data_IF_440458252703
#
_entry.id   IF_440458252703
#
_cell.length_a   1.000
_cell.length_b   1.000
_cell.length_c   1.000
_cell.angle_alpha   90.00
_cell.angle_beta   90.00
_cell.angle_gamma   90.00
#
_symmetry.space_group_name_H-M   'P 1'
#
loop_
_entity.id
_entity.type
_entity.pdbx_description
1 polymer ?
#
# COMPACT_ATOMS: atom_id res chain seq x y z
N UNK A 1 -26.44 0.09 -19.88
CA UNK A 1 -27.48 0.87 -19.16
C UNK A 1 -29.16 0.96 -19.98
N UNK A 2 -29.07 1.87 -21.36
CA UNK A 2 -30.64 1.72 -22.55
C UNK A 2 -30.60 0.30 -22.64
N UNK A 3 -30.16 -0.59 -22.92
CA UNK A 3 -30.19 -1.84 -23.41
C UNK A 3 -31.36 -2.21 -22.07
N UNK A 4 -30.79 -2.35 -21.35
CA UNK A 4 -31.84 -3.24 -20.08
C UNK A 4 -32.19 -2.64 -19.20
N UNK A 5 -32.78 -1.38 -19.28
CA UNK A 5 -32.91 -1.03 -17.82
C UNK A 5 -32.13 -0.60 -16.65
N UNK A 6 -30.96 -1.57 -16.69
CA UNK A 6 -30.30 -1.65 -15.07
C UNK A 6 -29.00 -0.99 -15.12
N UNK A 7 -28.60 -0.28 -13.43
CA UNK A 7 -27.72 0.45 -13.66
C UNK A 7 -26.33 -0.61 -13.17
N UNK A 8 -25.28 -0.11 -13.92
CA UNK A 8 -24.11 -0.20 -13.51
C UNK A 8 -23.14 0.66 -13.31
N UNK A 9 -21.92 0.04 -12.83
CA UNK A 9 -20.74 0.81 -12.22
C UNK A 9 -19.86 0.33 -12.55
N UNK A 10 -18.82 0.92 -12.66
CA UNK A 10 -17.54 0.77 -12.66
C UNK A 10 -16.69 0.69 -11.80
N UNK A 11 -16.18 -0.92 -11.06
CA UNK A 11 -15.65 -0.27 -9.76
C UNK A 11 -14.31 -0.78 -9.86
N UNK A 12 -12.88 -0.42 -8.73
CA UNK A 12 -11.95 -0.98 -8.47
C UNK A 12 -12.19 -1.85 -8.09
N UNK A 13 -12.10 -3.48 -8.19
CA UNK A 13 -12.11 -4.74 -7.45
C UNK A 13 -11.16 -4.65 -6.34
N UNK A 14 -10.98 -5.08 -5.46
CA UNK A 14 -10.16 -5.30 -4.57
C UNK A 14 -8.84 -6.41 -4.68
N UNK A 15 -9.63 -7.53 -5.11
CA UNK A 15 -8.88 -8.46 -6.24
C UNK A 15 -7.95 -9.40 -5.45
N UNK A 16 -8.02 -9.53 -4.09
CA UNK A 16 -7.02 -10.05 -2.98
C UNK A 16 -6.27 -11.27 -3.28
N UNK A 17 -7.14 -12.16 -3.67
CA UNK A 17 -6.61 -13.75 -4.25
C UNK A 17 -7.14 -13.50 -5.77
N UNK A 18 -7.51 -12.73 -7.02
CA UNK A 18 -7.97 -13.01 -8.43
C UNK A 18 -6.76 -12.70 -8.95
N UNK A 19 -5.65 -11.53 -8.59
CA UNK A 19 -4.58 -11.27 -9.14
C UNK A 19 -3.89 -12.11 -9.36
N UNK A 20 -3.40 -12.48 -8.45
CA UNK A 20 -3.01 -13.59 -7.87
C UNK A 20 -3.39 -15.43 -9.01
N UNK A 21 -4.27 -15.40 -8.55
CA UNK A 21 -5.02 -16.86 -9.84
C UNK A 21 -5.00 -16.42 -11.34
N UNK A 22 -5.29 -15.21 -11.93
CA UNK A 22 -5.25 -15.06 -13.01
C UNK A 22 -3.80 -14.96 -13.55
N UNK A 23 -2.44 -14.19 -12.93
CA UNK A 23 -1.13 -14.50 -12.86
C UNK A 23 -0.87 -15.81 -13.10
N UNK A 24 -1.01 -16.59 -12.15
CA UNK A 24 -0.77 -18.14 -12.43
C UNK A 24 -1.36 -19.08 -13.31
N UNK A 25 -2.86 -18.82 -14.20
CA UNK A 25 -3.31 -19.14 -14.97
C UNK A 25 -2.92 -19.14 -16.24
N UNK A 26 -2.82 -17.48 -16.47
CA UNK A 26 -1.94 -16.84 -17.94
C UNK A 26 -0.76 -17.71 -18.04
N UNK A 27 -0.20 -17.74 -17.53
CA UNK A 27 1.50 -18.42 -17.53
C UNK A 27 1.25 -19.34 -17.94
N UNK A 28 0.20 -20.43 -17.83
CA UNK A 28 -0.03 -21.63 -18.36
C UNK A 28 -0.18 -21.81 -20.00
N UNK A 29 -0.57 -20.32 -20.35
CA UNK A 29 -1.60 -20.24 -21.69
C UNK A 29 -0.35 -19.43 -22.59
N UNK A 30 0.06 -18.98 -21.99
CA UNK A 30 1.00 -17.58 -22.77
C UNK A 30 2.58 -17.53 -21.78
N UNK A 31 3.21 -18.47 -22.65
CA UNK A 31 4.56 -18.26 -22.80
C UNK A 31 4.84 -17.32 -22.93
N UNK A 32 5.91 -16.46 -22.07
CA UNK A 32 6.85 -15.17 -22.21
C UNK A 32 5.61 -14.10 -21.31
N UNK A 33 4.62 -14.21 -20.89
CA UNK A 33 3.79 -12.91 -20.65
C UNK A 33 4.51 -12.05 -19.35
N UNK A 34 4.45 -10.87 -19.60
CA UNK A 34 4.83 -10.22 -18.37
C UNK A 34 3.84 -9.89 -17.06
N UNK A 35 4.76 -10.17 -15.94
CA UNK A 35 3.76 -10.25 -14.71
C UNK A 35 4.43 -9.16 -13.74
N UNK A 36 3.68 -8.98 -12.51
CA UNK A 36 4.72 -8.60 -11.36
C UNK A 36 4.90 -9.65 -10.79
N UNK A 37 6.01 -9.47 -9.74
CA UNK A 37 6.29 -10.30 -9.00
C UNK A 37 7.30 -11.41 -9.01
N UNK A 38 7.47 -12.20 -8.03
CA UNK A 38 8.40 -13.05 -8.52
C UNK A 38 7.82 -14.68 -9.78
N UNK A 39 8.63 -15.46 -10.24
CA UNK A 39 8.38 -16.46 -10.92
C UNK A 39 7.35 -17.51 -9.92
N UNK A 40 7.68 -17.32 -8.63
CA UNK A 40 6.50 -18.56 -7.73
C UNK A 40 5.44 -17.64 -7.41
N UNK A 41 5.53 -15.87 -7.20
CA UNK A 41 4.46 -15.28 -6.28
C UNK A 41 4.01 -14.45 -7.59
N UNK A 42 3.75 -14.57 -8.92
CA UNK A 42 3.43 -13.91 -9.89
C UNK A 42 2.15 -12.80 -9.84
N UNK A 43 1.64 -11.56 -9.71
CA UNK A 43 0.43 -11.06 -9.32
C UNK A 43 0.18 -10.08 -10.69
N UNK A 44 -0.97 -9.52 -10.58
CA UNK A 44 -1.41 -8.55 -11.58
C UNK A 44 -1.43 -6.79 -10.31
N UNK A 45 -0.99 -6.23 -10.69
CA UNK A 45 -1.18 -5.05 -10.12
C UNK A 45 -2.74 -4.49 -9.98
N UNK A 46 -3.45 -4.22 -9.14
CA UNK A 46 -5.34 -4.06 -9.16
C UNK A 46 -5.68 -3.06 -9.53
N UNK A 47 -6.61 -3.45 -10.08
CA UNK A 47 -7.30 -2.37 -10.90
C UNK A 47 -6.71 -1.30 -11.73
N UNK A 48 -6.52 -0.18 -11.82
CA UNK A 48 -5.55 0.92 -12.45
C UNK A 48 -4.64 1.29 -11.58
N UNK A 49 -4.42 0.72 -10.35
CA UNK A 49 -3.47 1.17 -9.62
C UNK A 49 -2.29 0.94 -9.97
N UNK A 50 -1.11 1.69 -9.32
CA UNK A 50 0.53 1.98 -10.05
C UNK A 50 0.96 0.83 -9.14
N UNK A 51 1.85 0.32 -10.16
CA UNK A 51 3.24 -1.06 -9.34
C UNK A 51 3.68 -0.82 -8.74
N UNK A 52 3.64 -1.80 -7.24
CA UNK A 52 4.42 -2.01 -6.57
C UNK A 52 5.56 -1.17 -6.60
N UNK A 53 5.76 -0.38 -5.28
CA UNK A 53 7.28 0.24 -5.37
C UNK A 53 7.25 1.35 -6.47
N UNK A 54 6.46 1.49 -7.42
CA UNK A 54 6.67 2.66 -8.73
C UNK A 54 6.93 3.84 -7.63
N UNK A 55 6.75 4.71 -6.41
CA UNK A 55 7.44 5.54 -6.10
C UNK A 55 6.58 5.35 -4.44
N UNK A 56 7.37 6.41 -3.57
CA UNK A 56 7.52 6.38 -2.21
C UNK A 56 6.62 7.98 -1.75
N UNK A 57 6.56 8.74 -3.04
CA UNK A 57 6.17 10.07 -2.63
C UNK A 57 4.68 9.67 -2.83
N UNK A 58 3.95 10.20 -1.39
CA UNK A 58 2.15 10.18 -2.12
C UNK A 58 1.82 11.25 -2.54
N UNK A 59 2.15 12.05 -3.01
CA UNK A 59 1.92 13.28 -3.93
C UNK A 59 1.76 12.71 -5.54
N UNK A 60 3.25 12.24 -5.77
CA UNK A 60 3.44 11.47 -6.88
C UNK A 60 2.43 10.49 -6.98
N UNK A 61 1.84 10.03 -6.02
CA UNK A 61 1.36 8.89 -6.85
C UNK A 61 -0.32 9.70 -7.16
N UNK A 62 -0.81 10.44 -6.38
CA UNK A 62 -1.62 11.36 -6.34
C UNK A 62 -1.66 11.97 -7.48
N UNK A 63 -0.84 12.27 -8.01
CA UNK A 63 -0.74 13.27 -9.48
C UNK A 63 -0.92 11.99 -10.32
N UNK A 64 -0.47 10.84 -10.24
CA UNK A 64 -0.37 9.81 -11.57
C UNK A 64 -2.04 9.12 -11.57
N UNK A 65 -2.70 9.09 -10.34
CA UNK A 65 -3.99 8.35 -10.35
C UNK A 65 -5.26 9.39 -10.06
N UNK A 66 -5.21 10.61 -9.62
CA UNK A 66 -6.09 11.26 -9.79
C UNK A 66 -7.40 11.01 -11.45
N UNK A 67 -6.63 11.39 -12.35
CA UNK A 67 -7.54 11.23 -13.40
C UNK A 67 -8.28 9.94 -13.76
N UNK A 68 -7.15 8.69 -13.60
CA UNK A 68 -7.65 7.02 -13.75
C UNK A 68 -8.61 6.97 -12.63
N UNK A 69 -8.62 7.29 -11.19
CA UNK A 69 -9.22 6.81 -10.09
C UNK A 69 -10.72 7.54 -10.66
N UNK A 70 -11.11 9.09 -10.64
CA UNK A 70 -11.99 9.47 -11.09
C UNK A 70 -13.02 8.74 -12.00
N UNK A 71 -12.71 7.95 -12.76
CA UNK A 71 -13.44 6.83 -13.73
C UNK A 71 -14.41 5.82 -13.02
N UNK A 72 -13.69 5.41 -11.87
CA UNK A 72 -14.41 4.75 -11.15
C UNK A 72 -15.87 5.71 -10.50
N UNK A 73 -17.00 4.82 -11.18
CA UNK A 73 -18.06 4.98 -10.79
C UNK A 73 -18.74 4.30 -9.65
N UNK A 74 -18.30 3.25 -9.63
CA UNK A 74 -18.93 1.88 -8.39
C UNK A 74 -18.07 1.97 -7.15
N UNK A 75 -16.67 2.74 -7.11
CA UNK A 75 -15.91 2.57 -5.81
C UNK A 75 -14.61 2.15 -6.11
N UNK A 76 -13.85 3.38 -5.82
CA UNK A 76 -12.17 3.08 -5.76
C UNK A 76 -11.74 3.65 -4.30
N UNK A 77 -10.67 3.07 -4.01
CA UNK A 77 -9.70 3.47 -3.20
C UNK A 77 -8.03 3.96 -3.61
N UNK A 78 -7.81 4.79 -3.04
CA UNK A 78 -5.74 4.89 -3.58
C UNK A 78 -5.04 4.85 -2.09
N UNK A 79 -4.91 3.81 -2.31
CA UNK A 79 -3.27 3.60 -0.82
C UNK A 79 -2.34 4.60 -1.14
N UNK A 80 -2.10 5.28 0.19
CA UNK A 80 -0.39 6.24 0.43
C UNK A 80 -0.26 5.32 1.26
N UNK A 81 1.21 4.93 0.55
CA UNK A 81 1.70 3.71 1.63
C UNK A 81 2.88 4.76 2.44
N UNK A 82 3.31 4.78 3.72
CA UNK A 82 4.15 5.89 3.70
C UNK A 82 5.43 4.81 4.27
N UNK A 83 6.34 4.93 4.22
CA UNK A 83 7.56 3.91 5.12
C UNK A 83 7.80 4.02 6.41
N UNK A 84 7.33 5.20 7.03
CA UNK A 84 7.56 5.74 8.41
C UNK A 84 6.09 5.71 9.42
N UNK A 85 5.85 5.94 10.41
CA UNK A 85 5.07 6.46 11.05
C UNK A 85 4.34 7.73 10.79
N UNK A 86 3.37 8.34 10.78
CA UNK A 86 2.68 9.73 10.68
C UNK A 86 3.36 10.46 12.38
N UNK A 87 4.23 11.58 11.88
CA UNK A 87 4.78 12.19 13.24
C UNK A 87 4.08 12.01 14.09
N UNK A 88 2.56 13.05 13.60
CA UNK A 88 1.51 13.53 14.36
C UNK A 88 0.42 13.34 13.95
N UNK A 89 -0.53 13.12 15.05
CA UNK A 89 -2.32 13.54 14.26
C UNK A 89 -2.22 14.63 13.72
N UNK A 90 -1.67 16.05 14.09
CA UNK A 90 -1.60 16.98 13.14
C UNK A 90 -1.37 17.16 11.97
N UNK A 91 -0.10 16.18 11.27
CA UNK A 91 0.59 16.02 10.49
C UNK A 91 -0.11 15.10 9.25
N UNK A 92 -0.87 14.22 10.13
CA UNK A 92 -1.57 13.19 8.94
C UNK A 92 -2.83 14.17 8.98
N UNK A 93 -3.79 15.03 9.40
CA UNK A 93 -4.66 15.98 9.03
C UNK A 93 -4.23 16.81 8.36
N UNK A 94 -3.23 17.42 7.84
CA UNK A 94 -2.73 18.54 6.99
C UNK A 94 -2.38 17.76 5.94
N UNK A 95 -1.80 16.10 5.62
CA UNK A 95 -1.87 15.31 4.58
C UNK A 95 -2.73 15.01 4.37
N UNK A 96 -4.37 14.81 4.95
CA UNK A 96 -5.65 13.76 3.95
C UNK A 96 -6.02 15.91 3.65
N UNK A 97 -5.79 16.85 4.39
CA UNK A 97 -6.61 17.93 3.67
C UNK A 97 -6.04 18.34 2.40
N UNK A 98 -4.81 18.43 2.26
CA UNK A 98 -3.67 18.71 1.19
C UNK A 98 -4.31 17.89 0.16
N UNK A 99 -4.33 16.24 0.28
CA UNK A 99 -4.69 15.62 -0.97
C UNK A 99 -6.06 15.97 -1.19
N UNK A 100 -6.99 15.63 -0.33
CA UNK A 100 -8.25 16.50 -1.08
C UNK A 100 -8.35 17.75 -1.06
N UNK A 101 -7.79 18.77 -1.34
CA UNK A 101 -7.72 20.16 -1.70
C UNK A 101 -7.42 20.60 -3.24
N UNK A 102 -6.39 19.20 -3.29
CA UNK A 102 -5.51 19.52 -4.79
C UNK A 102 -5.47 18.44 -5.64
N UNK A 103 -6.41 17.26 -5.17
CA UNK A 103 -7.17 16.00 -5.69
C UNK A 103 -8.54 15.99 -6.13
N UNK A 104 -9.19 15.11 -7.20
CA UNK A 104 -10.61 14.51 -7.03
C UNK A 104 -10.68 13.37 -6.86
N UNK A 105 -9.89 12.65 -6.10
CA UNK A 105 -10.40 11.35 -5.60
C UNK A 105 -11.08 11.23 -4.52
N UNK A 106 -11.86 10.02 -5.14
CA UNK A 106 -13.51 10.14 -4.25
C UNK A 106 -12.39 9.23 -2.94
N UNK A 107 -11.78 8.68 -2.54
CA UNK A 107 -11.79 7.87 -1.10
C UNK A 107 -10.13 7.86 -1.19
N UNK A 108 -9.18 7.91 -0.27
CA UNK A 108 -7.41 7.57 -0.05
C UNK A 108 -7.79 7.48 1.36
N UNK A 109 -6.41 6.18 1.99
CA UNK A 109 -6.32 5.63 3.19
C UNK A 109 -4.41 6.19 2.99
N UNK A 110 -4.24 6.38 4.09
CA UNK A 110 -3.14 6.91 5.17
C UNK A 110 -2.52 5.50 5.29
N UNK A 111 -1.67 5.04 5.07
CA UNK A 111 -0.94 3.64 5.78
C UNK A 111 0.65 3.43 6.33
N UNK A 112 0.61 3.87 7.44
CA UNK A 112 1.97 4.28 8.11
C UNK A 112 2.65 2.57 8.58
N UNK A 113 3.97 2.62 7.92
CA UNK A 113 4.78 1.67 8.49
C UNK A 113 5.26 1.73 9.42
N UNK A 114 4.95 0.93 10.82
CA UNK A 114 5.47 0.89 12.47
C UNK A 114 5.98 -0.58 12.91
N UNK A 115 6.41 -0.88 13.13
CA UNK A 115 6.98 -2.42 13.53
C UNK A 115 6.68 -2.41 15.81
N UNK A 116 6.38 -3.35 16.07
CA UNK A 116 4.91 -3.45 17.36
C UNK A 116 6.90 -4.53 18.28
N UNK A 117 7.65 -4.13 19.54
CA UNK A 117 8.20 -4.90 20.47
C UNK A 117 7.19 -4.71 21.19
N UNK A 118 7.44 -6.23 22.09
CA UNK A 118 6.18 -6.63 23.13
C UNK A 118 6.96 -5.59 24.80
N UNK A 119 8.26 -5.46 24.59
CA UNK A 119 8.72 -4.52 25.48
C UNK A 119 8.82 -3.18 25.25
N UNK A 120 8.71 -2.33 24.35
CA UNK A 120 8.57 -0.97 23.82
C UNK A 120 7.74 -0.74 23.10
N UNK A 121 6.71 -1.18 22.69
CA UNK A 121 5.74 -0.74 22.23
C UNK A 121 6.06 -0.77 20.62
N UNK A 122 5.34 0.54 20.32
CA UNK A 122 5.62 1.33 18.67
C UNK A 122 6.90 1.32 18.59
N UNK A 123 7.66 0.70 17.60
CA UNK A 123 9.15 1.66 16.82
C UNK A 123 8.17 1.91 15.29
N UNK A 124 9.03 3.21 15.24
CA UNK A 124 9.44 3.48 13.66
C UNK A 124 9.76 3.11 12.57
N UNK A 125 8.67 2.71 11.50
CA UNK A 125 9.15 1.97 9.81
C UNK A 125 9.08 0.18 10.60
N UNK A 126 9.65 -0.24 9.43
CA UNK A 126 9.87 -1.89 9.47
C UNK A 126 10.86 -2.09 10.36
N UNK A 127 11.11 -2.77 11.26
CA UNK A 127 12.03 -3.26 12.31
C UNK A 127 11.95 -4.89 12.35
N UNK A 128 13.00 -5.56 11.97
CA UNK A 128 13.27 -7.14 12.35
C UNK A 128 13.57 -7.14 13.66
N UNK A 129 14.07 -6.50 14.58
CA UNK A 129 14.44 -6.25 15.75
C UNK A 129 14.07 -5.23 16.32
N UNK A 130 14.07 -5.31 17.63
CA UNK A 130 13.63 -3.98 18.62
C UNK A 130 15.07 -3.52 18.83
N UNK A 131 15.55 -2.55 18.39
CA UNK A 131 17.07 -1.72 18.61
C UNK A 131 17.58 -0.81 19.85
N UNK A 132 16.15 -1.13 20.37
CA UNK A 132 16.24 -1.23 21.90
C UNK A 132 16.32 -1.89 23.06
N UNK A 133 15.50 -3.45 22.87
CA UNK A 133 16.07 -4.38 23.36
C UNK A 133 17.91 -4.92 23.09
N UNK A 134 17.92 -4.59 21.52
CA UNK A 134 19.41 -4.55 21.42
C UNK A 134 20.48 -3.81 22.19
N UNK A 135 20.12 -3.01 22.39
CA UNK A 135 21.45 -2.09 23.28
C UNK A 135 21.51 -2.57 24.86
N UNK A 136 20.28 -2.95 25.05
CA UNK A 136 19.74 -3.37 26.56
C UNK A 136 20.32 -4.50 26.98
N UNK A 137 20.42 -5.58 25.82
CA UNK A 137 20.97 -6.61 25.81
C UNK A 137 22.38 -6.99 25.42
N UNK A 138 23.41 -6.11 24.51
CA UNK A 138 24.44 -5.32 25.04
C UNK A 138 24.67 -5.11 26.22
N UNK A 139 23.93 -4.32 26.49
CA UNK A 139 24.65 -3.47 28.25
C UNK A 139 24.56 -4.73 29.31
N UNK A 140 23.69 -5.42 28.92
CA UNK A 140 23.79 -6.43 30.50
C UNK A 140 25.20 -8.01 30.34
N UNK A 141 25.38 -7.97 28.82
CA UNK A 141 26.53 -8.54 28.67
C UNK A 141 27.83 -8.39 28.81
N UNK A 142 27.81 -6.40 28.99
CA UNK A 142 28.89 -6.11 29.11
C UNK A 142 28.90 -6.39 30.81
N UNK A 143 27.95 -5.86 32.02
CA UNK A 143 28.19 -5.74 33.07
C UNK A 143 28.61 -6.95 33.58
N UNK A 144 27.71 -8.46 32.79
CA UNK A 144 28.38 -9.58 33.22
C UNK A 144 29.58 -10.55 33.11
N UNK A 145 30.35 -10.21 32.11
CA UNK A 145 31.78 -9.87 31.52
C UNK A 145 32.65 -9.10 32.43
N UNK A 146 32.37 -8.49 33.22
CA UNK A 146 33.00 -7.27 34.61
C UNK A 146 32.93 -8.66 35.96
#
# INVERSE_FOLDING_TARGET
QEETGHMYNLEATPAEGTTYRFAKEDRKRYPGILQAGTKERPYYTNSSQLPVGFTDDPFEALERQDELQRKYTGGTVLHLYMGERVSSGQACKMLVKRALERFRLPYITITPTFSICPTHGYLDGEQPFCPKCDVERLAEKQRSAK
#
